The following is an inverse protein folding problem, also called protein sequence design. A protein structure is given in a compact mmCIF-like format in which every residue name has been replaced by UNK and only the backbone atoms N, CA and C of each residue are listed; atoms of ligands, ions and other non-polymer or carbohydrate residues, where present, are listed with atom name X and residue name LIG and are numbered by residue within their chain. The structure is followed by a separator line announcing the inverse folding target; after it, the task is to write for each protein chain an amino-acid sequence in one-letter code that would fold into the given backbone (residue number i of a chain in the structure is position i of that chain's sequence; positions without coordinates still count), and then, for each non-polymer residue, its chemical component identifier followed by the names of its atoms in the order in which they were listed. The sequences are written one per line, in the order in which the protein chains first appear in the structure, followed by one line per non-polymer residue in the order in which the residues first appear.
data_IF_436493895442
#
_entry.id   IF_436493895442
#
_cell.length_a   1.000
_cell.length_b   1.000
_cell.length_c   1.000
_cell.angle_alpha   90.00
_cell.angle_beta   90.00
_cell.angle_gamma   90.00
#
_symmetry.space_group_name_H-M   'P 1'
#
loop_
_entity.id
_entity.type
_entity.pdbx_description
1 polymer ?
#
# COMPACT_ATOMS: atom_id res chain seq x y z
N UNK A 1 11.86 4.63 14.56
CA UNK A 1 10.83 3.38 15.13
C UNK A 1 10.89 1.71 14.51
N UNK A 2 10.85 1.22 15.01
CA UNK A 2 11.38 -0.64 14.92
C UNK A 2 10.23 -1.08 13.54
N UNK A 3 11.09 -1.80 12.74
CA UNK A 3 9.92 -2.73 11.75
C UNK A 3 9.14 -3.19 12.27
N UNK A 4 9.37 -3.67 13.81
CA UNK A 4 8.48 -4.46 14.32
C UNK A 4 7.20 -3.91 14.91
N UNK A 5 7.30 -2.60 15.27
CA UNK A 5 6.25 -1.25 16.11
C UNK A 5 5.43 -1.09 14.09
N UNK A 6 6.17 -1.09 13.18
CA UNK A 6 5.33 -0.73 12.23
C UNK A 6 4.61 -1.85 11.47
N UNK A 7 4.85 -3.05 11.98
CA UNK A 7 3.80 -4.41 11.69
C UNK A 7 2.72 -4.44 12.29
N UNK A 8 2.61 -4.17 13.71
CA UNK A 8 1.89 -3.90 14.84
C UNK A 8 1.19 -3.16 14.78
N UNK A 9 0.90 -2.14 13.64
CA UNK A 9 -0.10 -1.16 13.78
C UNK A 9 -1.11 -1.44 13.11
N UNK A 10 -2.39 -1.46 13.53
CA UNK A 10 -3.72 -1.14 12.84
C UNK A 10 -3.88 -0.84 11.33
N UNK A 11 -4.09 -2.21 10.76
CA UNK A 11 -4.12 -1.91 9.48
C UNK A 11 -5.28 -0.97 8.95
N UNK A 12 -6.01 -0.73 9.18
CA UNK A 12 -7.30 0.25 9.56
C UNK A 12 -6.77 1.48 9.75
N UNK A 13 -5.88 1.68 10.48
CA UNK A 13 -6.14 3.28 11.01
C UNK A 13 -4.74 3.59 10.16
N UNK A 14 -3.28 2.63 9.58
CA UNK A 14 -2.77 3.03 8.54
C UNK A 14 -3.66 3.36 7.11
N UNK A 15 -4.16 2.71 6.89
CA UNK A 15 -4.80 2.49 5.77
C UNK A 15 -5.86 4.17 5.63
N UNK A 16 -6.69 4.73 6.89
CA UNK A 16 -7.36 5.76 6.75
C UNK A 16 -6.46 6.88 6.81
N UNK A 17 -5.60 6.66 6.94
CA UNK A 17 -4.64 7.62 6.72
C UNK A 17 -3.97 8.07 5.11
N UNK A 18 -3.82 6.58 4.50
CA UNK A 18 -3.83 6.51 3.17
C UNK A 18 -5.05 7.22 2.56
N UNK A 19 -5.57 6.82 2.66
CA UNK A 19 -7.05 7.58 2.43
C UNK A 19 -7.65 9.34 2.08
N UNK A 20 -7.12 9.45 3.53
CA UNK A 20 -7.09 11.07 3.77
C UNK A 20 -6.13 11.60 2.84
N UNK A 21 -5.08 11.08 2.61
CA UNK A 21 -3.69 11.67 2.28
C UNK A 21 -4.24 11.74 0.69
N UNK A 22 -4.81 10.90 -0.10
CA UNK A 22 -4.65 10.79 -1.45
C UNK A 22 -6.14 11.50 -1.73
N UNK A 23 -7.38 11.99 -0.69
CA UNK A 23 -8.19 12.53 -0.56
C UNK A 23 -7.94 14.04 -0.73
N UNK A 24 -6.77 14.54 0.15
CA UNK A 24 -6.63 16.03 -0.29
C UNK A 24 -6.17 16.23 -1.20
N UNK A 25 -5.93 15.33 -1.98
CA UNK A 25 -5.09 15.84 -3.38
C UNK A 25 -6.07 15.88 -4.32
N UNK A 26 -7.03 15.28 -3.88
CA UNK A 26 -8.27 15.61 -5.29
C UNK A 26 -8.49 13.75 -5.94
N UNK A 27 -7.41 12.67 -4.85
CA UNK A 27 -8.00 11.40 -6.03
C UNK A 27 -9.08 11.00 -4.87
N UNK A 28 -9.57 9.27 -5.01
CA UNK A 28 -9.94 9.02 -4.53
C UNK A 28 -10.07 7.80 -3.96
N UNK A 29 -11.05 7.30 -3.11
CA UNK A 29 -10.52 5.67 -2.10
C UNK A 29 -10.64 5.07 -3.32
N UNK A 30 -12.07 4.99 -4.09
CA UNK A 30 -11.64 3.50 -4.56
C UNK A 30 -10.44 3.50 -6.37
N UNK A 31 -9.52 4.31 -6.32
CA UNK A 31 -8.25 4.80 -6.37
C UNK A 31 -7.64 4.23 -5.69
N UNK A 32 -6.96 4.14 -4.58
CA UNK A 32 -6.48 3.28 -3.75
C UNK A 32 -6.96 2.34 -3.51
N UNK A 33 -7.93 1.88 -3.26
CA UNK A 33 -8.62 0.69 -3.32
C UNK A 33 -7.91 -0.11 -4.41
N UNK A 34 -8.43 0.27 -5.78
CA UNK A 34 -7.67 -0.21 -7.26
C UNK A 34 -6.22 -0.56 -6.83
N UNK A 35 -5.52 0.67 -6.58
CA UNK A 35 -3.96 0.22 -6.25
C UNK A 35 -3.41 -0.79 -5.32
N UNK A 36 -4.36 -0.88 -4.52
CA UNK A 36 -4.27 -1.81 -3.22
C UNK A 36 -4.70 -4.00 -3.95
N UNK A 37 -5.55 -3.43 -4.64
CA UNK A 37 -6.00 -5.12 -5.25
C UNK A 37 -4.80 -5.27 -5.85
N UNK A 38 -4.50 -4.28 -7.21
CA UNK A 38 -3.16 -4.80 -7.95
C UNK A 38 -1.87 -5.33 -7.17
N UNK A 39 -1.66 -4.30 -6.37
CA UNK A 39 -1.00 -5.17 -5.27
C UNK A 39 -0.65 -6.11 -4.73
N UNK A 40 -1.87 -6.73 -3.83
CA UNK A 40 -1.70 -7.39 -2.66
C UNK A 40 -2.86 -8.66 -3.39
N UNK A 41 -4.08 -8.53 -4.29
CA UNK A 41 -4.89 -9.42 -4.75
C UNK A 41 -5.85 -8.79 -4.20
N UNK A 42 -6.42 -8.35 -3.07
CA UNK A 42 -7.53 -8.21 -1.79
C UNK A 42 -8.81 -7.40 -2.66
N UNK A 43 -9.81 -8.00 -3.05
CA UNK A 43 -10.64 -7.41 -3.44
C UNK A 43 -11.50 -6.20 -2.43
N UNK A 44 -11.91 -5.36 -2.90
CA UNK A 44 -11.87 -4.08 -1.89
C UNK A 44 -13.01 -4.14 -0.51
N UNK A 45 -13.68 -5.21 -0.94
CA UNK A 45 -14.40 -5.71 0.15
C UNK A 45 -13.54 -6.76 1.37
N UNK A 46 -12.51 -7.52 0.84
CA UNK A 46 -11.74 -7.66 1.73
C UNK A 46 -11.07 -6.73 2.48
N UNK A 47 -10.45 -5.40 1.74
CA UNK A 47 -9.73 -4.66 2.56
C UNK A 47 -10.31 -3.97 3.49
N UNK A 48 -11.82 -3.82 3.32
CA UNK A 48 -12.75 -3.00 3.91
C UNK A 48 -12.54 -3.96 5.48
N UNK A 49 -12.60 -5.65 5.12
CA UNK A 49 -12.96 -6.35 6.45
C UNK A 49 -11.48 -6.24 7.33
N UNK A 50 -10.18 -6.18 6.48
CA UNK A 50 -9.06 -5.97 6.75
C UNK A 50 -8.94 -4.68 8.12
N UNK A 51 -9.75 -3.29 7.45
CA UNK A 51 -9.62 -2.42 8.51
C UNK A 51 -10.58 -2.33 9.48
N UNK A 52 -11.72 -3.29 9.35
CA UNK A 52 -12.64 -3.58 10.49
C UNK A 52 -12.36 -4.72 11.71
N UNK A 53 -11.49 -5.83 11.39
CA UNK A 53 -11.16 -6.78 12.08
C UNK A 53 -9.80 -7.05 12.69
N UNK A 54 -9.23 -5.75 13.26
CA UNK A 54 -8.07 -5.82 14.01
C UNK A 54 -6.75 -6.26 13.04
N UNK A 55 -6.68 -6.79 12.30
CA UNK A 55 -6.07 -7.25 10.99
C UNK A 55 -4.69 -5.88 11.41
N UNK A 56 -3.24 -6.42 11.59
CA UNK A 56 -2.25 -5.36 11.31
C UNK A 56 -1.80 -5.60 10.10
N UNK A 57 -0.88 -4.60 9.77
CA UNK A 57 -0.70 -4.11 9.07
C UNK A 57 0.62 -5.12 8.61
N UNK A 58 1.69 -5.70 9.09
CA UNK A 58 2.30 -6.67 8.57
C UNK A 58 1.57 -8.00 8.18
N UNK A 59 0.65 -8.26 9.01
CA UNK A 59 -0.55 -9.26 9.21
C UNK A 59 -1.63 -9.31 7.35
N UNK A 60 -1.72 -8.08 7.66
CA UNK A 60 -2.81 -7.71 6.09
C UNK A 60 -1.77 -8.36 4.55
N UNK A 61 0.08 -8.09 4.50
CA UNK A 61 0.45 -8.77 3.63
C UNK A 61 0.86 -9.83 3.47
N UNK A 62 1.21 -10.19 4.68
CA UNK A 62 1.40 -11.78 5.15
C UNK A 62 0.33 -12.53 4.29
N UNK A 63 -0.71 -12.34 4.68
CA UNK A 63 -1.75 -13.25 4.28
C UNK A 63 -2.26 -12.32 3.09
N UNK A 64 -2.11 -11.61 2.08
CA UNK A 64 -2.58 -10.95 0.69
C UNK A 64 -2.47 -12.45 -0.04
N UNK A 65 -3.55 -12.23 -0.69
CA UNK A 65 -3.82 -13.78 -1.36
C UNK A 65 -3.23 -13.79 -2.86
N UNK A 66 -2.21 -12.17 -3.61
CA UNK A 66 -1.98 -12.82 -4.40
C UNK A 66 -0.81 -11.34 -4.66
N UNK A 67 -0.05 -11.34 -4.10
CA UNK A 67 0.90 -10.16 -4.14
C UNK A 67 1.72 -10.14 -5.78
N UNK A 68 0.97 -8.97 -6.05
CA UNK A 68 1.95 -8.84 -7.79
C UNK A 68 3.06 -8.71 -8.05
N UNK A 69 3.29 -10.10 -9.28
CA UNK A 69 4.78 -9.94 -9.31
C UNK A 69 5.48 -8.97 -10.10
N UNK A 70 4.68 -8.17 -10.70
CA UNK A 70 5.35 -6.81 -10.98
C UNK A 70 5.65 -5.69 -10.12
N UNK A 71 5.02 -5.78 -9.15
CA UNK A 71 5.92 -4.85 -7.87
C UNK A 71 7.10 -4.86 -7.73
N UNK A 72 7.72 -5.70 -8.04
CA UNK A 72 9.17 -4.49 -8.02
C UNK A 72 9.65 -4.02 -8.78
N UNK A 73 8.88 -3.59 -9.98
CA UNK A 73 9.15 -2.35 -10.84
C UNK A 73 8.46 -1.03 -10.14
N UNK A 74 8.14 -1.47 -9.08
CA UNK A 74 7.60 0.01 -7.96
C UNK A 74 8.98 0.44 -7.55
N UNK A 75 9.55 1.75 -7.54
CA UNK A 75 10.86 2.06 -7.67
C UNK A 75 10.75 3.92 -7.14
N UNK A 76 11.80 4.38 -6.27
CA UNK A 76 11.80 5.45 -5.70
C UNK A 76 11.86 5.73 -4.65
N UNK A 77 11.51 7.40 -4.01
CA UNK A 77 11.76 7.18 -2.41
C UNK A 77 10.41 7.30 -2.21
N UNK A 78 9.80 7.06 -1.16
CA UNK A 78 9.00 7.16 -0.26
C UNK A 78 9.14 7.32 1.29
N UNK A 79 8.36 8.59 2.55
CA UNK A 79 9.28 8.48 3.54
C UNK A 79 10.49 8.27 4.01
N UNK A 80 11.14 8.93 2.89
CA UNK A 80 12.69 9.28 3.13
C UNK A 80 13.59 7.69 2.93
N UNK A 81 13.05 6.54 2.77
CA UNK A 81 14.04 6.00 1.98
C UNK A 81 13.40 5.62 0.39
N UNK A 82 14.72 4.51 -0.32
CA UNK A 82 14.30 4.34 -1.81
C UNK A 82 13.85 2.77 -1.41
N UNK A 83 12.52 2.55 -2.17
CA UNK A 83 12.18 1.04 -1.89
C UNK A 83 12.50 0.25 -2.68
N UNK A 84 13.17 0.50 -3.78
CA UNK A 84 13.96 -0.77 -4.26
C UNK A 84 15.31 -1.06 -3.29
N UNK A 85 15.82 -0.21 -2.22
CA UNK A 85 16.72 -0.72 -1.54
C UNK A 85 16.46 -1.29 -0.20
N UNK A 86 15.31 -1.71 0.32
CA UNK A 86 15.04 -1.99 1.55
C UNK A 86 14.82 -3.72 1.53
N UNK A 87 15.69 -4.10 2.47
CA UNK A 87 16.07 -5.42 2.35
C UNK A 87 15.05 -6.24 2.38
N UNK A 88 14.43 -5.71 3.95
CA UNK A 88 13.58 -6.45 4.69
C UNK A 88 12.15 -6.96 4.23
N UNK A 89 12.03 -8.14 3.64
CA UNK A 89 10.78 -8.08 2.26
C UNK A 89 9.31 -7.40 3.11
N UNK A 90 9.36 -8.11 4.53
CA UNK A 90 8.02 -7.63 4.95
C UNK A 90 7.82 -5.92 4.74
N UNK A 91 8.94 -5.23 5.32
CA UNK A 91 9.22 -4.12 4.66
C UNK A 91 8.93 -3.31 3.39
N UNK A 92 9.37 -4.22 2.48
CA UNK A 92 9.47 -3.59 1.21
C UNK A 92 7.64 -3.51 0.78
N UNK A 93 7.27 -5.05 1.05
CA UNK A 93 5.97 -5.00 0.78
C UNK A 93 5.08 -3.61 1.28
N UNK A 94 5.37 -3.03 2.49
CA UNK A 94 4.89 -2.15 2.99
C UNK A 94 4.63 -0.64 2.38
N UNK A 95 5.97 -0.50 1.85
CA UNK A 95 6.69 0.85 1.30
C UNK A 95 6.11 0.65 0.14
N UNK A 96 5.83 -0.36 -0.53
CA UNK A 96 5.03 -0.59 -2.45
C UNK A 96 3.98 0.40 -2.03
N UNK A 97 2.88 0.08 -0.85
CA UNK A 97 1.91 0.27 -0.50
C UNK A 97 1.85 2.16 -0.59
N UNK A 98 2.95 2.27 0.26
CA UNK A 98 3.15 3.72 0.49
C UNK A 98 3.33 4.30 -0.64
N UNK A 99 4.31 3.92 -1.85
CA UNK A 99 4.56 4.56 -2.82
C UNK A 99 3.68 4.56 -3.73
N UNK A 100 2.68 3.82 -4.02
CA UNK A 100 1.44 3.67 -5.02
C UNK A 100 0.10 5.02 -4.29
N UNK A 101 0.38 5.15 -2.84
CA UNK A 101 -0.83 6.15 -2.66
C UNK A 101 0.02 7.32 -2.64
N UNK A 102 1.43 7.37 -2.46
CA UNK A 102 2.23 8.77 -2.94
C UNK A 102 1.88 9.43 -4.38
N UNK A 103 2.34 7.98 -5.59
CA UNK A 103 1.78 8.57 -6.23
C UNK A 103 0.89 8.70 -7.24
N UNK A 104 -0.12 8.32 -6.53
CA UNK A 104 -1.60 8.79 -6.54
C UNK A 104 -1.84 10.65 -5.90
N UNK A 105 -1.03 10.59 -4.97
CA UNK A 105 -1.28 11.87 -4.22
C UNK A 105 -1.01 13.09 -5.10
N UNK A 106 -0.21 12.81 -5.51
CA UNK A 106 1.01 13.46 -6.39
C UNK A 106 0.64 13.84 -8.20
N UNK A 107 -0.33 13.10 -8.19
CA UNK A 107 -1.80 13.31 -9.29
C UNK A 107 -1.42 12.24 -10.41
N UNK A 108 -0.41 11.37 -10.49
CA UNK A 108 -0.20 10.51 -11.58
C UNK A 108 -1.00 9.80 -12.47
N UNK A 109 -1.18 9.34 -13.50
CA UNK A 109 -2.85 8.61 -13.63
C UNK A 109 -2.65 7.31 -13.00
N UNK A 110 -3.84 6.83 -12.67
CA UNK A 110 -3.53 5.56 -12.36
C UNK A 110 -2.75 4.61 -13.51
N UNK A 111 -3.19 4.56 -14.82
CA UNK A 111 -2.69 3.68 -15.22
C UNK A 111 -1.10 3.24 -15.46
N UNK A 112 -0.67 4.33 -14.84
CA UNK A 112 0.82 4.21 -14.82
C UNK A 112 1.20 4.00 -12.98
N UNK A 113 0.94 3.63 -12.49
CA UNK A 113 0.51 3.89 -11.02
C UNK A 113 0.72 2.12 -10.82
N UNK A 114 0.15 1.55 -11.60
CA UNK A 114 -0.08 -0.05 -11.90
C UNK A 114 0.61 0.17 -12.96
N UNK A 115 2.00 -1.46 -12.57
CA UNK A 115 2.96 -1.19 -13.44
C UNK A 115 2.67 -2.86 -14.09
N UNK A 116 1.74 -2.79 -14.74
CA UNK A 116 1.08 -4.05 -15.33
C UNK A 116 1.55 -4.40 -16.49
N UNK A 117 2.82 -3.80 -17.27
CA UNK A 117 3.37 -4.38 -17.97
C UNK A 117 4.68 -4.26 -17.88
#
# INVERSE_FOLDING_TARGET
MTNEKVYSMPFGRVYACLIAKVERKGRTRAELDCATQWLTGYAPAEIRRCMEDGTTYGDFFRRAPGMNPNRSRIRGVVCGVRVEEIQEPLMREIRYLDKLADELAKGRPLEKILRSE
#
